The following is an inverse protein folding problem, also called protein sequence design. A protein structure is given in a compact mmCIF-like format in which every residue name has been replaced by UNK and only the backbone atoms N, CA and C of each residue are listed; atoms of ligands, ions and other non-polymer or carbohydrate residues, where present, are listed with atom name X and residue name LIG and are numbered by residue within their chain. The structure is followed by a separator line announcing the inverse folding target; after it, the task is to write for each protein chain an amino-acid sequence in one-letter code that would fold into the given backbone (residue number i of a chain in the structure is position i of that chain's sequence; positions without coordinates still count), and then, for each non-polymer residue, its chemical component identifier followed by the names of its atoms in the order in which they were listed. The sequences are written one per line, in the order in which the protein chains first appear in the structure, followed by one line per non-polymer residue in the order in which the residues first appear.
data_IF_357834160319
#
_entry.id   IF_357834160319
#
_cell.length_a   1.000
_cell.length_b   1.000
_cell.length_c   1.000
_cell.angle_alpha   90.00
_cell.angle_beta   90.00
_cell.angle_gamma   90.00
#
_symmetry.space_group_name_H-M   'P 1'
#
loop_
_entity.id
_entity.type
_entity.pdbx_description
1 polymer ?
#
# COMPACT_ATOMS: atom_id res chain seq x y z
N UNK A 1 -4.54 -13.53 1.20
CA UNK A 1 -3.82 -12.20 1.75
C UNK A 1 -4.10 -10.71 0.57
N UNK A 2 -3.44 -10.94 -0.26
CA UNK A 2 -3.60 -10.06 -1.50
C UNK A 2 -5.16 -9.06 -1.17
N UNK A 3 -6.39 -9.78 -1.63
CA UNK A 3 -7.42 -9.48 -1.41
C UNK A 3 -8.17 -8.76 -0.74
N UNK A 4 -7.26 -9.49 0.70
CA UNK A 4 -7.73 -8.44 2.08
C UNK A 4 -7.16 -7.08 1.89
N UNK A 5 -5.92 -6.88 1.77
CA UNK A 5 -5.34 -6.30 1.69
C UNK A 5 -5.83 -4.74 0.65
N UNK A 6 -5.90 -5.15 -0.63
CA UNK A 6 -6.92 -4.69 -1.66
C UNK A 6 -7.90 -3.99 -1.28
N UNK A 7 -9.17 -4.42 0.12
CA UNK A 7 -10.19 -4.09 0.29
C UNK A 7 -10.36 -2.85 1.64
N UNK A 8 -8.99 -2.78 2.46
CA UNK A 8 -8.86 -2.28 3.44
C UNK A 8 -8.21 -0.99 2.96
N UNK A 9 -7.37 -1.10 1.78
CA UNK A 9 -6.58 0.16 1.31
C UNK A 9 -7.77 0.75 0.27
N UNK A 10 -8.56 -0.09 -0.58
CA UNK A 10 -9.68 0.78 -1.06
C UNK A 10 -11.06 1.45 0.06
N UNK A 11 -11.31 0.69 0.92
CA UNK A 11 -11.95 1.67 1.98
C UNK A 11 -11.35 2.70 2.59
N UNK A 12 -10.28 2.59 2.91
CA UNK A 12 -9.19 3.79 3.75
C UNK A 12 -9.40 5.24 2.09
N UNK A 13 -9.17 4.63 0.67
CA UNK A 13 -9.40 5.94 0.06
C UNK A 13 -10.48 6.37 -0.21
N UNK A 14 -11.86 5.64 -0.17
CA UNK A 14 -13.25 6.07 -0.34
C UNK A 14 -13.51 7.02 0.63
N UNK A 15 -12.76 6.77 2.18
CA UNK A 15 -12.95 7.19 3.43
C UNK A 15 -12.05 8.96 3.40
N UNK A 16 -10.98 8.83 2.83
CA UNK A 16 -10.18 9.76 2.79
C UNK A 16 -10.67 10.85 1.64
N UNK A 17 -11.18 10.50 0.66
CA UNK A 17 -11.82 10.83 -0.43
C UNK A 17 -13.32 11.41 -0.10
N UNK A 18 -13.95 11.32 1.10
CA UNK A 18 -15.40 11.54 1.34
C UNK A 18 -16.46 11.33 0.53
N UNK A 19 -16.10 9.78 0.01
CA UNK A 19 -17.01 9.26 -0.89
C UNK A 19 -17.17 9.59 -2.31
N UNK A 20 -15.98 10.58 -2.98
CA UNK A 20 -16.15 11.43 -3.74
C UNK A 20 -15.47 10.12 -4.99
N UNK A 21 -14.76 9.75 -4.70
CA UNK A 21 -14.25 7.71 -5.42
C UNK A 21 -15.02 7.08 -5.21
N UNK A 22 -15.64 6.36 -5.89
CA UNK A 22 -16.51 5.21 -5.93
C UNK A 22 -15.59 3.91 -5.58
N UNK A 23 -15.81 2.98 -4.59
CA UNK A 23 -15.39 1.76 -3.84
C UNK A 23 -14.41 0.68 -5.33
N UNK A 24 -15.11 1.36 -6.57
CA UNK A 24 -14.21 0.22 -7.59
C UNK A 24 -13.32 1.00 -7.99
N UNK A 25 -13.12 2.64 -8.20
CA UNK A 25 -12.22 3.55 -8.45
C UNK A 25 -11.14 3.67 -7.77
N UNK A 26 -11.17 3.15 -6.35
CA UNK A 26 -10.69 2.57 -5.19
C UNK A 26 -9.78 1.51 -5.22
N UNK A 27 -10.59 0.50 -5.68
CA UNK A 27 -10.01 -0.99 -5.20
C UNK A 27 -9.58 -0.95 -6.78
N UNK A 28 -9.47 -0.14 -7.65
CA UNK A 28 -8.60 -0.32 -9.29
C UNK A 28 -6.98 0.57 -8.54
N UNK A 29 -7.25 1.75 -7.96
CA UNK A 29 -5.66 2.48 -7.29
C UNK A 29 -4.65 1.68 -6.03
N UNK A 30 -5.81 1.03 -5.56
CA UNK A 30 -5.12 -0.35 -4.29
C UNK A 30 -4.16 -1.14 -4.77
N UNK A 31 -5.10 -1.73 -5.71
CA UNK A 31 -4.30 -2.47 -6.96
C UNK A 31 -3.03 -2.39 -7.36
N UNK A 32 -2.97 -1.60 -8.07
CA UNK A 32 -2.03 -0.11 -8.58
C UNK A 32 -1.14 0.42 -7.53
N UNK A 33 -1.55 0.84 -6.82
CA UNK A 33 -0.31 1.36 -5.91
C UNK A 33 0.45 -0.01 -4.98
N UNK A 34 0.20 -1.31 -4.81
CA UNK A 34 0.49 -2.28 -3.74
C UNK A 34 1.28 -2.62 -5.39
N UNK A 35 0.86 -3.19 -6.20
CA UNK A 35 1.53 -3.53 -7.54
C UNK A 35 3.12 -3.04 -7.71
N UNK A 36 2.95 -1.49 -7.55
CA UNK A 36 3.81 -0.60 -7.64
C UNK A 36 4.54 -0.88 -6.37
N UNK A 37 4.20 -0.97 -5.33
CA UNK A 37 4.95 -1.47 -3.90
C UNK A 37 6.19 -2.72 -3.74
N UNK A 38 5.42 -3.54 -4.59
CA UNK A 38 5.76 -4.84 -4.63
C UNK A 38 6.98 -5.07 -6.26
N UNK A 39 6.72 -3.74 -6.84
CA UNK A 39 7.68 -3.55 -8.14
C UNK A 39 9.10 -3.21 -7.88
N UNK A 40 9.03 -1.87 -6.58
CA UNK A 40 9.88 -1.58 -6.18
C UNK A 40 10.74 -2.19 -5.61
N UNK A 41 11.92 -3.04 -5.85
CA UNK A 41 13.22 -3.94 -5.15
C UNK A 41 13.49 -2.45 -4.18
N UNK A 42 13.23 -2.05 -3.21
CA UNK A 42 14.18 -0.88 -2.23
C UNK A 42 15.49 -1.38 -2.65
N UNK A 43 16.65 -0.38 -3.33
CA UNK A 43 17.64 -0.31 -3.46
C UNK A 43 18.45 -0.63 -2.31
N UNK A 44 19.29 -1.77 -1.92
CA UNK A 44 19.63 -2.23 -1.21
C UNK A 44 19.92 -1.54 0.01
N UNK A 45 20.16 -0.40 0.31
CA UNK A 45 21.05 0.84 1.18
C UNK A 45 19.46 0.71 1.81
N UNK A 46 18.59 1.54 1.48
CA UNK A 46 17.16 1.27 2.46
C UNK A 46 16.91 0.06 3.10
N UNK A 47 16.94 -1.01 2.12
CA UNK A 47 16.67 -2.59 3.04
C UNK A 47 17.71 -2.49 4.60
N UNK A 48 18.92 -2.29 4.72
CA UNK A 48 19.90 -1.91 5.30
C UNK A 48 19.58 -1.01 6.52
N UNK A 49 18.71 0.07 5.78
CA UNK A 49 18.18 1.00 7.23
C UNK A 49 16.90 0.42 7.83
N UNK A 50 15.98 0.07 7.37
CA UNK A 50 14.52 -1.11 8.02
C UNK A 50 14.68 -1.71 8.24
N UNK A 51 15.76 -2.91 8.28
CA UNK A 51 16.40 -3.78 9.10
C UNK A 51 17.41 -3.32 10.32
N UNK A 52 17.93 -1.95 10.48
CA UNK A 52 18.77 -1.84 11.54
C UNK A 52 17.10 -1.24 12.37
N UNK A 53 16.51 -0.38 11.77
CA UNK A 53 15.47 0.63 12.67
C UNK A 53 14.65 -0.59 13.38
N UNK A 54 14.03 -2.29 12.80
CA UNK A 54 13.30 -3.17 13.67
C UNK A 54 14.20 -3.74 14.82
N UNK A 55 15.78 -4.00 14.56
CA UNK A 55 16.56 -4.49 15.45
C UNK A 55 16.87 -3.47 16.77
N UNK A 56 16.44 -2.03 16.48
CA UNK A 56 16.69 -1.70 18.11
C UNK A 56 15.14 -1.36 18.48
N UNK A 57 14.27 -2.26 18.47
CA UNK A 57 13.06 -1.78 19.12
C UNK A 57 13.26 -3.11 19.85
#
# INVERSE_FOLDING_TARGET
MEKFLVKEFASEIVEQSKGRISTIDAEALAIVYIAKMKSIHPPYSLRKILQKGVHNL
#
